data_IF_105577843171
#
_entry.id   IF_105577843171
#
_cell.length_a   1.000
_cell.length_b   1.000
_cell.length_c   1.000
_cell.angle_alpha   90.00
_cell.angle_beta   90.00
_cell.angle_gamma   90.00
#
_symmetry.space_group_name_H-M   'P 1'
#
loop_
_entity.id
_entity.type
_entity.pdbx_description
1 polymer ?
#
# COMPACT_ATOMS: atom_id res chain seq x y z
N UNK A 1 -39.93 13.34 9.33
CA UNK A 1 -39.31 13.23 8.36
C UNK A 1 -40.19 11.55 7.58
N UNK A 2 -39.90 11.76 6.44
CA UNK A 2 -40.45 10.53 6.03
C UNK A 2 -39.34 9.57 5.76
N UNK A 3 -39.74 8.38 5.23
CA UNK A 3 -39.13 6.93 5.51
C UNK A 3 -38.02 7.73 4.27
N UNK A 4 -38.34 7.99 3.25
CA UNK A 4 -37.10 8.15 2.33
C UNK A 4 -36.20 9.46 2.41
N UNK A 5 -37.06 10.25 3.21
CA UNK A 5 -35.70 11.47 3.91
C UNK A 5 -34.83 10.47 4.16
N UNK A 6 -34.93 9.46 5.63
CA UNK A 6 -34.39 8.68 6.92
C UNK A 6 -33.16 8.01 5.63
N UNK A 7 -33.64 7.24 4.52
CA UNK A 7 -33.05 6.46 3.51
C UNK A 7 -31.67 7.16 2.90
N UNK A 8 -32.48 8.52 2.36
CA UNK A 8 -31.53 9.07 1.84
C UNK A 8 -30.13 10.06 2.65
N UNK A 9 -30.64 10.23 3.88
CA UNK A 9 -29.61 10.18 5.44
C UNK A 9 -28.76 9.43 5.42
N UNK A 10 -29.37 7.92 5.28
CA UNK A 10 -28.42 7.09 5.98
C UNK A 10 -27.00 6.92 5.08
N UNK A 11 -27.52 6.70 3.69
CA UNK A 11 -26.71 7.47 2.28
C UNK A 11 -25.57 8.13 2.77
N UNK A 12 -26.44 9.68 2.86
CA UNK A 12 -25.42 10.68 2.72
C UNK A 12 -23.97 10.18 3.56
N UNK A 13 -24.72 9.53 5.14
CA UNK A 13 -23.28 9.34 6.11
C UNK A 13 -22.42 8.56 5.90
N UNK A 14 -23.20 7.49 5.24
CA UNK A 14 -21.99 6.42 4.76
C UNK A 14 -21.19 7.04 3.47
N UNK A 15 -22.01 7.72 2.43
CA UNK A 15 -20.87 8.05 1.71
C UNK A 15 -19.73 9.57 1.76
N UNK A 16 -20.33 10.29 3.61
CA UNK A 16 -19.56 10.64 3.98
C UNK A 16 -18.31 9.96 4.97
N UNK A 17 -18.51 8.65 5.00
CA UNK A 17 -17.92 8.29 6.48
C UNK A 17 -16.96 7.78 5.01
N UNK A 18 -17.40 7.16 3.80
CA UNK A 18 -16.52 6.81 2.87
C UNK A 18 -15.77 7.88 1.96
N UNK A 19 -15.36 9.51 2.63
CA UNK A 19 -14.46 9.88 2.53
C UNK A 19 -13.16 10.17 3.04
N UNK A 20 -13.41 9.43 3.88
CA UNK A 20 -12.30 8.71 5.42
C UNK A 20 -11.34 7.43 4.39
N UNK A 21 -9.80 7.66 4.04
CA UNK A 21 -9.54 6.48 3.19
C UNK A 21 -8.90 6.00 4.15
N UNK A 22 -8.81 4.34 3.81
CA UNK A 22 -8.95 2.98 4.34
C UNK A 22 -7.78 1.99 3.49
N UNK A 23 -7.28 1.31 4.32
CA UNK A 23 -6.61 0.20 4.17
C UNK A 23 -7.76 -0.72 4.35
N UNK A 24 -7.23 -2.30 3.63
CA UNK A 24 -8.36 -3.10 3.21
C UNK A 24 -7.80 -4.71 4.54
N UNK A 25 -8.93 -4.55 5.61
CA UNK A 25 -8.06 -5.78 6.01
C UNK A 25 -9.66 -6.65 6.11
N UNK A 26 -8.38 -8.50 6.20
CA UNK A 26 -9.60 -9.06 6.68
C UNK A 26 -9.42 -9.78 8.26
N UNK A 27 -10.54 -9.35 8.87
CA UNK A 27 -10.57 -10.37 10.80
C UNK A 27 -10.96 -11.87 10.76
N UNK A 28 -10.02 -12.45 11.01
CA UNK A 28 -10.05 -13.92 11.08
C UNK A 28 -10.03 -14.70 12.26
N UNK A 29 -10.47 -15.35 12.93
CA UNK A 29 -10.43 -16.42 13.97
C UNK A 29 -11.03 -17.57 13.84
N UNK A 30 -11.13 -19.23 14.20
CA UNK A 30 -11.48 -19.98 14.59
C UNK A 30 -12.85 -20.22 15.48
N UNK A 31 -13.62 -21.25 15.54
CA UNK A 31 -14.20 -21.35 15.85
C UNK A 31 -14.00 -22.71 16.96
N UNK A 32 -14.92 -23.25 17.74
CA UNK A 32 -14.04 -24.13 19.19
C UNK A 32 -13.74 -25.53 18.12
N UNK A 33 -14.56 -25.31 17.00
CA UNK A 33 -14.13 -26.87 16.04
C UNK A 33 -12.57 -26.49 15.44
N UNK A 34 -12.43 -25.32 15.49
CA UNK A 34 -10.86 -25.63 14.61
C UNK A 34 -11.57 -24.63 13.38
N UNK A 35 -12.61 -25.03 13.11
CA UNK A 35 -12.97 -24.52 11.47
C UNK A 35 -12.78 -22.87 11.47
N UNK A 36 -11.79 -22.46 10.23
CA UNK A 36 -11.26 -20.67 9.94
C UNK A 36 -12.85 -19.71 9.67
N UNK A 37 -12.64 -18.85 10.30
CA UNK A 37 -13.71 -18.12 9.81
C UNK A 37 -13.11 -16.35 9.40
N UNK A 38 -13.91 -15.35 9.12
CA UNK A 38 -13.31 -14.50 8.38
C UNK A 38 -13.93 -13.31 7.78
N UNK A 39 -14.01 -12.32 8.27
CA UNK A 39 -14.64 -11.43 7.40
C UNK A 39 -13.38 -9.86 6.74
N UNK A 40 -14.39 -9.34 5.67
CA UNK A 40 -13.35 -8.15 5.37
C UNK A 40 -13.91 -6.78 6.57
N UNK A 41 -13.23 -5.89 6.50
CA UNK A 41 -13.52 -4.93 7.66
C UNK A 41 -12.45 -4.00 6.60
N UNK A 42 -13.01 -2.63 6.92
CA UNK A 42 -12.07 -1.43 6.76
C UNK A 42 -12.12 0.10 7.78
N UNK A 43 -12.90 -0.37 9.45
CA UNK A 43 -13.04 -0.22 10.14
C UNK A 43 -11.87 0.26 11.24
N UNK A 44 -10.76 -0.71 10.53
CA UNK A 44 -9.46 -0.95 11.51
C UNK A 44 -8.95 0.82 11.63
N UNK A 45 -8.25 0.28 13.03
CA UNK A 45 -7.44 1.40 13.32
C UNK A 45 -6.37 0.80 14.54
N UNK A 46 -5.50 1.69 15.01
CA UNK A 46 -4.17 1.02 15.57
C UNK A 46 -5.10 2.05 17.03
N UNK A 47 -4.43 2.02 18.47
CA UNK A 47 -5.12 2.83 19.30
C UNK A 47 -4.16 2.42 20.53
N UNK A 48 -3.29 1.84 20.82
CA UNK A 48 -1.72 2.38 21.68
C UNK A 48 -1.21 0.97 21.50
N UNK A 49 0.40 1.97 21.82
CA UNK A 49 1.85 1.44 21.78
C UNK A 49 1.93 0.49 22.69
N UNK A 50 1.38 0.89 24.76
CA UNK A 50 1.60 0.29 25.80
C UNK A 50 0.50 0.26 26.65
N UNK A 51 -0.17 -0.58 26.77
CA UNK A 51 -0.11 -1.70 25.78
C UNK A 51 -0.32 -2.25 24.27
N UNK A 52 0.30 -2.74 23.58
CA UNK A 52 0.06 -2.70 22.14
C UNK A 52 -1.59 -3.31 22.08
N UNK A 53 -2.45 -2.31 21.81
CA UNK A 53 -4.00 -2.34 21.07
C UNK A 53 -4.47 -1.98 20.16
N UNK A 54 -5.60 -2.22 19.32
CA UNK A 54 -5.71 -2.00 17.90
C UNK A 54 -7.43 -2.41 18.48
N UNK A 55 -8.02 -2.02 17.19
CA UNK A 55 -9.51 -2.17 17.04
C UNK A 55 -10.16 -2.48 15.80
N UNK A 56 -10.95 -3.20 15.51
CA UNK A 56 -12.05 -3.23 14.33
C UNK A 56 -13.59 -3.65 14.84
N UNK A 57 -14.46 -3.22 13.84
CA UNK A 57 -15.70 -3.36 14.11
C UNK A 57 -16.35 -3.95 13.09
N UNK A 58 -17.34 -4.89 13.58
CA UNK A 58 -18.26 -5.84 12.93
C UNK A 58 -19.70 -5.56 13.49
N UNK A 59 -20.09 -5.53 11.90
CA UNK A 59 -21.76 -5.48 11.93
C UNK A 59 -22.49 -6.74 12.70
N UNK A 60 -23.17 -6.34 14.14
CA UNK A 60 -24.40 -7.11 14.37
C UNK A 60 -25.15 -7.88 13.48
N UNK A 61 -25.48 -7.89 12.29
CA UNK A 61 -26.18 -8.42 11.07
C UNK A 61 -25.04 -9.47 10.43
N UNK A 62 -23.71 -9.32 10.47
CA UNK A 62 -22.61 -10.56 10.11
C UNK A 62 -23.15 -11.61 11.25
N UNK A 63 -23.15 -12.78 9.69
CA UNK A 63 -23.41 -14.31 10.25
C UNK A 63 -23.03 -15.01 11.21
N UNK A 64 -21.36 -13.93 11.32
CA UNK A 64 -20.22 -13.93 11.98
C UNK A 64 -19.98 -13.49 13.66
N UNK A 65 -21.25 -12.69 13.57
CA UNK A 65 -20.76 -11.80 15.04
C UNK A 65 -20.72 -12.47 16.10
N UNK A 66 -21.74 -13.74 16.55
CA UNK A 66 -21.72 -14.12 17.41
C UNK A 66 -20.22 -15.12 18.03
N UNK A 67 -19.83 -15.65 16.72
CA UNK A 67 -18.82 -16.12 16.86
C UNK A 67 -17.50 -14.97 17.31
N UNK A 68 -17.44 -13.72 16.62
CA UNK A 68 -16.38 -12.65 17.24
C UNK A 68 -16.78 -12.05 18.30
N UNK A 69 -17.91 -11.83 18.54
CA UNK A 69 -18.24 -11.24 19.81
C UNK A 69 -17.92 -11.88 21.53
N UNK A 70 -17.85 -13.44 21.03
CA UNK A 70 -17.11 -14.73 21.86
C UNK A 70 -15.50 -14.98 21.88
N UNK A 71 -15.43 -14.31 20.56
CA UNK A 71 -13.52 -15.37 20.29
C UNK A 71 -12.71 -14.90 21.81
N UNK A 72 -12.04 -15.29 21.58
CA UNK A 72 -10.90 -15.11 23.27
C UNK A 72 -9.91 -15.01 22.15
N UNK A 73 -9.62 -15.03 20.86
CA UNK A 73 -8.19 -14.44 20.17
C UNK A 73 -8.62 -13.62 18.40
N UNK A 74 -7.95 -13.34 17.93
CA UNK A 74 -8.30 -12.89 16.40
C UNK A 74 -7.24 -12.40 15.61
N UNK A 75 -7.09 -12.60 14.47
CA UNK A 75 -5.79 -11.79 13.70
C UNK A 75 -6.94 -10.97 12.87
N UNK A 76 -5.75 -9.44 12.48
CA UNK A 76 -6.33 -8.85 11.58
C UNK A 76 -4.97 -9.19 10.51
N UNK A 77 -5.52 -9.23 9.69
CA UNK A 77 -4.60 -9.41 8.11
C UNK A 77 -4.55 -8.14 6.62
N UNK A 78 -3.74 -7.50 6.98
CA UNK A 78 -3.93 -6.17 6.10
C UNK A 78 -3.76 -6.41 4.78
N UNK A 79 -4.50 -6.65 3.69
CA UNK A 79 -4.41 -6.89 2.53
C UNK A 79 -3.44 -6.12 1.72
N UNK A 80 -2.67 -7.10 0.81
CA UNK A 80 -1.64 -6.25 0.00
C UNK A 80 -2.82 -6.15 -1.41
N UNK A 81 -2.12 -5.03 -2.43
CA UNK A 81 -3.08 -4.67 -3.59
C UNK A 81 -3.40 -5.93 -4.48
N UNK A 82 -2.70 -6.71 -4.71
CA UNK A 82 -3.23 -7.81 -4.96
C UNK A 82 -4.15 -8.95 -5.11
N UNK A 83 -4.55 -8.46 -3.99
CA UNK A 83 -5.72 -9.30 -2.96
C UNK A 83 -6.75 -8.83 -2.88
N UNK A 84 -7.43 -8.13 -4.07
CA UNK A 84 -8.88 -7.71 -4.41
C UNK A 84 -9.48 -8.48 -4.01
N UNK A 85 -9.49 -9.33 -4.47
CA UNK A 85 -10.65 -10.84 -4.56
C UNK A 85 -10.58 -11.62 -3.43
N UNK A 86 -9.44 -11.40 -2.45
CA UNK A 86 -9.86 -12.10 -1.24
C UNK A 86 -10.64 -11.05 -0.48
N UNK A 87 -10.27 -9.83 -0.62
CA UNK A 87 -11.68 -8.96 -0.41
C UNK A 87 -12.96 -9.02 -0.23
N UNK A 88 -13.31 -8.98 -1.67
CA UNK A 88 -14.27 -9.53 -2.13
C UNK A 88 -14.91 -11.06 -1.56
N UNK A 89 -13.98 -11.83 -1.59
CA UNK A 89 -14.75 -13.36 -0.81
C UNK A 89 -15.02 -13.25 0.37
N UNK A 90 -14.23 -12.43 1.27
CA UNK A 90 -14.54 -12.41 2.71
C UNK A 90 -15.18 -11.24 2.99
N UNK A 91 -16.01 -10.46 1.63
CA UNK A 91 -17.25 -9.17 2.23
C UNK A 91 -18.29 -10.43 1.99
N UNK A 92 -18.41 -11.37 1.17
CA UNK A 92 -19.73 -11.80 0.53
C UNK A 92 -20.27 -12.72 1.09
N UNK A 93 -21.55 -13.24 1.07
CA UNK A 93 -21.50 -15.01 1.50
C UNK A 93 -21.25 -16.12 0.73
N UNK A 94 -20.16 -16.91 1.26
CA UNK A 94 -19.46 -18.49 0.78
C UNK A 94 -19.81 -19.18 1.03
N UNK A 95 -20.27 -20.37 1.05
CA UNK A 95 -20.06 -21.80 1.34
C UNK A 95 -18.70 -21.88 2.23
N UNK A 96 -17.22 -21.44 1.51
CA UNK A 96 -16.08 -21.56 2.03
C UNK A 96 -15.18 -20.67 1.50
N UNK A 97 -15.22 -19.68 2.24
CA UNK A 97 -14.05 -18.16 2.41
C UNK A 97 -12.64 -18.93 2.20
N UNK A 98 -11.88 -19.88 2.58
CA UNK A 98 -10.97 -20.30 2.88
C UNK A 98 -10.12 -21.36 1.70
N UNK A 99 -11.11 -21.80 1.19
CA UNK A 99 -11.02 -23.07 -0.04
C UNK A 99 -9.54 -23.12 -0.65
N UNK A 100 -9.89 -21.45 -1.57
CA UNK A 100 -8.71 -20.80 -2.35
C UNK A 100 -7.98 -20.30 -1.87
N UNK A 101 -7.59 -20.14 -0.43
CA UNK A 101 -6.43 -19.19 -0.31
C UNK A 101 -5.02 -19.93 0.50
N UNK A 102 -4.03 -19.21 0.34
CA UNK A 102 -3.11 -19.95 1.38
C UNK A 102 -3.07 -19.04 2.89
N UNK A 103 -3.20 -20.56 3.54
CA UNK A 103 -3.10 -19.08 5.38
C UNK A 103 -2.50 -20.70 6.04
N UNK A 104 -2.00 -20.19 7.08
CA UNK A 104 -1.23 -20.67 8.19
C UNK A 104 -2.31 -20.14 9.54
N UNK A 105 -2.16 -21.03 10.32
CA UNK A 105 -2.13 -20.94 11.62
C UNK A 105 -0.93 -20.02 12.79
N UNK A 106 -1.38 -19.06 13.40
CA UNK A 106 -0.35 -18.48 14.39
C UNK A 106 0.01 -18.90 15.73
N UNK A 107 0.17 -18.72 16.38
CA UNK A 107 1.03 -18.92 17.80
C UNK A 107 -0.33 -18.76 18.48
N UNK A 108 -1.70 -17.95 18.63
CA UNK A 108 -2.99 -17.94 19.32
C UNK A 108 -3.59 -18.85 18.57
N UNK A 109 -3.42 -19.76 17.59
CA UNK A 109 -4.44 -20.56 16.47
C UNK A 109 -5.62 -19.55 15.71
N UNK A 110 -4.81 -18.44 15.20
CA UNK A 110 -5.43 -17.55 14.23
C UNK A 110 -5.19 -17.67 12.87
N UNK A 111 -5.93 -18.02 11.93
CA UNK A 111 -5.35 -17.54 10.56
C UNK A 111 -5.05 -16.60 10.08
N UNK A 112 -3.97 -16.93 9.78
CA UNK A 112 -3.12 -15.88 8.97
C UNK A 112 -2.91 -15.98 7.44
N UNK A 113 -3.12 -14.93 6.80
CA UNK A 113 -3.31 -15.13 5.06
C UNK A 113 -2.37 -14.68 4.21
N UNK A 114 -1.84 -15.44 3.56
CA UNK A 114 -0.07 -15.48 3.10
C UNK A 114 -0.38 -14.22 2.29
N UNK A 115 0.90 -13.66 1.64
CA UNK A 115 1.11 -12.17 0.96
C UNK A 115 0.00 -11.56 1.26
N UNK A 116 -0.09 -11.00 2.49
CA UNK A 116 -0.48 -9.72 3.07
C UNK A 116 0.29 -8.48 3.49
N UNK A 117 0.27 -7.31 3.04
CA UNK A 117 0.91 -6.37 3.58
C UNK A 117 1.38 -6.01 5.13
N UNK A 118 0.93 -6.64 5.67
CA UNK A 118 0.82 -7.10 7.03
C UNK A 118 -0.06 -7.63 7.89
N UNK A 119 0.58 -8.07 9.22
CA UNK A 119 -0.27 -8.98 9.44
C UNK A 119 -0.12 -9.18 11.69
N UNK A 120 -1.54 -8.58 12.50
CA UNK A 120 -1.63 -8.97 13.76
C UNK A 120 -1.89 -9.86 14.39
N UNK A 121 -1.65 -11.05 15.10
CA UNK A 121 -2.25 -11.96 16.22
C UNK A 121 -2.16 -11.67 17.39
N UNK A 122 -4.23 -11.33 17.83
CA UNK A 122 -4.14 -11.02 19.10
C UNK A 122 -4.95 -11.84 20.08
N UNK A 123 -4.83 -11.38 21.26
CA UNK A 123 -6.18 -11.87 21.90
C UNK A 123 -6.96 -11.00 22.12
N UNK A 124 -8.16 -10.90 22.47
CA UNK A 124 -9.47 -9.86 22.82
C UNK A 124 -9.41 -9.63 23.84
N UNK A 125 -9.10 -8.17 23.79
CA UNK A 125 -9.21 -7.72 25.19
C UNK A 125 -10.05 -7.21 25.45
N UNK A 126 -11.35 -6.31 24.87
CA UNK A 126 -12.54 -6.05 25.07
C UNK A 126 -13.54 -5.88 23.88
N UNK A 127 -14.75 -6.34 23.80
CA UNK A 127 -15.78 -6.10 23.20
C UNK A 127 -16.63 -5.17 23.48
N UNK A 128 -16.75 -3.83 22.73
CA UNK A 128 -17.51 -2.91 23.11
C UNK A 128 -19.03 -2.86 22.17
N UNK A 129 -20.23 -2.32 22.88
CA UNK A 129 -21.34 -2.28 21.97
C UNK A 129 -21.40 -1.01 21.60
N UNK A 130 -21.60 -0.95 20.32
CA UNK A 130 -21.22 0.03 19.46
C UNK A 130 -22.99 0.67 18.21
N UNK A 131 -23.56 0.74 18.61
CA UNK A 131 -24.94 1.24 17.86
C UNK A 131 -25.56 -0.16 17.16
N UNK A 132 -25.27 -0.37 15.79
CA UNK A 132 -25.26 -1.17 14.87
C UNK A 132 -24.10 -1.97 14.67
N UNK A 133 -23.55 -1.94 15.33
CA UNK A 133 -21.80 -2.97 15.63
C UNK A 133 -21.63 -2.94 16.82
N UNK A 134 -20.45 -4.02 17.06
CA UNK A 134 -19.66 -4.52 17.85
C UNK A 134 -17.89 -3.81 17.64
N UNK A 135 -17.47 -2.92 18.42
CA UNK A 135 -16.35 -2.79 18.56
C UNK A 135 -15.46 -3.52 19.26
N UNK A 136 -14.31 -4.87 18.45
CA UNK A 136 -13.50 -5.68 18.65
C UNK A 136 -11.77 -5.01 19.08
N UNK A 137 -11.68 -4.98 20.34
CA UNK A 137 -10.20 -4.24 21.00
C UNK A 137 -9.36 -5.20 20.96
N UNK A 138 -8.55 -5.63 20.55
CA UNK A 138 -7.25 -6.54 20.39
C UNK A 138 -5.95 -6.26 21.31
N UNK A 139 -5.53 -6.79 21.88
CA UNK A 139 -4.16 -6.66 22.45
C UNK A 139 -3.44 -7.43 21.76
N UNK A 140 -2.15 -6.95 20.84
CA UNK A 140 -1.39 -7.71 19.85
C UNK A 140 -0.29 -8.48 20.82
N UNK A 141 -0.22 -10.12 20.28
CA UNK A 141 0.81 -10.90 20.69
C UNK A 141 1.95 -10.92 19.83
N UNK A 142 1.68 -10.32 18.67
CA UNK A 142 3.03 -10.96 17.69
C UNK A 142 2.04 -10.15 16.26
N UNK A 143 3.15 -9.79 15.58
CA UNK A 143 2.69 -9.04 14.34
C UNK A 143 4.64 -9.08 13.49
N UNK A 144 3.48 -8.94 11.94
CA UNK A 144 4.79 -8.95 11.08
C UNK A 144 4.54 -7.86 9.73
N UNK A 145 5.46 -7.20 9.49
CA UNK A 145 5.00 -6.66 7.77
C UNK A 145 6.03 -7.31 7.07
N UNK A 146 5.35 -7.05 6.36
CA UNK A 146 6.28 -7.95 4.54
C UNK A 146 6.65 -7.42 3.61
N UNK A 147 6.17 -6.04 3.89
CA UNK A 147 7.04 -5.17 2.34
C UNK A 147 5.71 -4.96 1.11
N UNK A 148 4.52 -5.68 0.97
CA UNK A 148 3.58 -6.09 0.17
C UNK A 148 3.22 -4.24 0.24
N UNK A 149 3.10 -3.54 -1.01
CA UNK A 149 1.68 -2.31 -0.61
C UNK A 149 0.80 -2.80 -0.32
N UNK A 150 0.17 -1.98 0.29
CA UNK A 150 -1.87 -1.84 1.04
C UNK A 150 -2.62 -1.79 -0.59
N UNK A 151 -3.58 -2.38 -0.05
CA UNK A 151 -5.10 -2.40 -0.73
C UNK A 151 -5.80 -1.67 -0.19
N UNK A 152 -6.29 -0.50 -0.93
CA UNK A 152 -6.77 1.08 0.00
C UNK A 152 -8.33 0.89 -0.71
N UNK A 153 -9.11 1.76 0.01
CA UNK A 153 -10.39 1.66 -0.02
C UNK A 153 -10.76 3.02 0.12
N UNK A 154 -11.44 3.75 -0.80
CA UNK A 154 -12.08 5.34 -0.61
C UNK A 154 -13.19 5.26 -1.33
N UNK A 155 -13.84 6.16 -0.96
CA UNK A 155 -15.49 6.40 -1.58
C UNK A 155 -16.48 4.81 -2.34
N UNK A 156 -16.45 3.90 -1.82
CA UNK A 156 -16.98 2.93 -1.94
C UNK A 156 -15.98 1.80 -2.92
N UNK A 157 -15.03 2.21 -3.22
CA UNK A 157 -14.13 1.70 -4.86
C UNK A 157 -12.38 1.14 -4.04
N UNK A 158 -12.23 0.22 -4.67
CA UNK A 158 -10.81 -0.49 -3.98
C UNK A 158 -10.26 1.03 -5.05
N UNK A 159 -8.81 1.00 -4.59
CA UNK A 159 -7.60 1.68 -5.31
C UNK A 159 -6.47 1.05 -4.44
N UNK A 160 -5.29 1.03 -5.30
CA UNK A 160 -3.60 0.69 -5.41
C UNK A 160 -2.90 1.51 -5.61
N UNK A 161 -1.85 1.91 -4.69
CA UNK A 161 -0.67 2.91 -5.18
C UNK A 161 -0.57 2.39 -6.26
N UNK A 162 0.18 1.21 -7.05
CA UNK A 162 0.65 0.75 -8.16
C UNK A 162 -0.76 0.62 -9.18
N UNK A 163 -1.60 0.94 -9.43
CA UNK A 163 -2.66 1.31 -10.64
C UNK A 163 -3.06 2.62 -11.01
N UNK A 164 -3.12 3.52 -9.64
CA UNK A 164 -2.97 5.25 -10.19
C UNK A 164 -2.05 5.55 -11.01
N UNK A 165 -0.25 4.71 -10.90
CA UNK A 165 0.12 5.52 -11.35
C UNK A 165 0.05 4.72 -13.10
N UNK A 166 -0.41 3.75 -13.32
CA UNK A 166 -0.34 2.97 -14.61
C UNK A 166 -1.53 3.92 -15.48
N UNK A 167 -2.82 4.75 -14.86
CA UNK A 167 -3.96 5.18 -15.61
C UNK A 167 -3.12 6.49 -15.95
N UNK A 168 -2.09 7.15 -15.42
CA UNK A 168 -1.58 8.79 -16.45
C UNK A 168 -0.74 8.25 -17.49
N UNK A 169 -0.98 7.41 -17.76
CA UNK A 169 0.20 6.72 -19.38
C UNK A 169 -1.00 6.93 -20.07
N UNK A 170 -1.33 8.01 -21.10
CA UNK A 170 -1.88 7.75 -22.38
C UNK A 170 -1.30 9.06 -22.94
N UNK A 171 0.17 9.00 -23.04
CA UNK A 171 0.82 10.17 -24.03
C UNK A 171 1.86 9.57 -24.89
N UNK A 172 1.92 10.08 -26.14
CA UNK A 172 2.87 9.45 -27.07
C UNK A 172 4.52 9.07 -26.70
N UNK A 173 4.60 9.66 -25.64
CA UNK A 173 6.15 9.65 -25.39
C UNK A 173 6.76 9.61 -23.79
N UNK A 174 5.80 8.05 -23.31
CA UNK A 174 6.32 8.53 -21.25
C UNK A 174 7.28 7.36 -21.05
N UNK A 175 8.29 7.86 -20.37
CA UNK A 175 9.18 7.31 -19.55
C UNK A 175 9.19 6.92 -18.67
N UNK A 176 9.23 5.57 -18.25
CA UNK A 176 8.73 5.03 -16.74
C UNK A 176 10.49 5.02 -16.36
N UNK A 177 10.54 5.20 -14.90
CA UNK A 177 11.98 5.22 -14.53
C UNK A 177 11.52 4.46 -13.16
N UNK A 178 12.45 3.67 -12.52
CA UNK A 178 12.40 3.31 -10.63
C UNK A 178 13.84 4.18 -10.02
N UNK A 179 13.16 4.39 -9.15
CA UNK A 179 13.71 5.06 -7.93
C UNK A 179 14.19 3.44 -6.88
N UNK A 180 14.61 2.66 -7.25
CA UNK A 180 15.09 1.11 -6.51
C UNK A 180 16.45 1.63 -5.64
N UNK A 181 15.38 1.58 -4.12
CA UNK A 181 16.44 1.83 -2.91
C UNK A 181 16.25 0.29 -2.04
N UNK A 182 17.05 0.62 -1.16
CA UNK A 182 17.61 -0.60 -0.17
C UNK A 182 18.36 0.26 0.86
N UNK A 183 17.43 0.33 1.95
CA UNK A 183 17.89 1.38 3.17
C UNK A 183 18.56 2.96 2.82
N UNK A 184 19.35 3.13 3.08
CA UNK A 184 20.07 4.17 2.26
C UNK A 184 20.94 4.16 1.56
N UNK A 185 20.63 3.40 0.20
CA UNK A 185 20.91 3.89 -1.03
C UNK A 185 19.83 3.35 -1.91
N UNK A 186 20.93 3.71 -3.40
CA UNK A 186 19.64 3.79 -4.18
C UNK A 186 20.62 3.85 -5.66
N UNK A 187 19.89 2.84 -6.35
CA UNK A 187 20.08 2.13 -7.51
C UNK A 187 20.41 2.98 -8.83
N UNK A 188 21.31 3.09 -9.20
CA UNK A 188 22.19 4.11 -10.29
C UNK A 188 23.19 3.79 -11.01
N UNK A 189 22.61 4.32 -12.48
CA UNK A 189 23.48 3.54 -13.62
C UNK A 189 24.42 4.66 -14.25
N UNK A 190 25.47 4.62 -14.44
CA UNK A 190 26.14 5.75 -15.26
C UNK A 190 26.40 5.29 -16.66
N UNK A 191 26.12 6.89 -17.27
CA UNK A 191 26.06 6.78 -19.05
C UNK A 191 27.16 6.58 -19.55
N UNK A 192 27.29 6.81 -20.95
CA UNK A 192 28.80 6.83 -21.38
C UNK A 192 29.26 8.03 -21.72
N UNK A 193 28.95 9.22 -21.28
CA UNK A 193 29.07 10.45 -21.12
C UNK A 193 29.61 10.94 -19.40
N UNK A 194 29.84 9.71 -18.57
CA UNK A 194 30.45 9.96 -17.41
C UNK A 194 28.85 10.81 -16.53
N UNK A 195 28.02 10.48 -16.73
CA UNK A 195 26.47 11.17 -16.24
C UNK A 195 26.19 9.64 -15.86
N UNK A 196 25.28 10.26 -14.20
CA UNK A 196 23.95 9.25 -13.38
C UNK A 196 22.85 9.41 -14.47
N UNK A 197 22.08 8.21 -14.29
CA UNK A 197 20.57 7.96 -14.28
C UNK A 197 20.43 6.95 -13.39
N UNK A 198 18.86 6.73 -13.15
CA UNK A 198 18.12 5.96 -13.07
C UNK A 198 17.63 5.05 -13.51
N UNK A 199 17.27 3.41 -12.85
CA UNK A 199 17.14 2.58 -14.23
C UNK A 199 15.06 3.45 -14.68
N UNK A 200 15.62 3.49 -16.03
CA UNK A 200 14.30 3.54 -17.16
C UNK A 200 14.22 3.04 -17.67
N UNK A 201 13.18 3.05 -18.34
CA UNK A 201 12.79 2.68 -20.17
C UNK A 201 11.54 3.24 -20.81
N UNK A 202 11.63 3.14 -21.77
CA UNK A 202 10.03 3.76 -22.80
C UNK A 202 9.11 3.28 -22.87
N UNK A 203 8.00 3.58 -22.00
CA UNK A 203 6.55 3.01 -22.40
C UNK A 203 6.17 2.87 -23.67
N UNK A 204 6.02 1.32 -24.04
CA UNK A 204 5.74 0.66 -25.45
C UNK A 204 4.40 0.57 -24.85
N UNK A 205 3.42 -0.30 -26.13
CA UNK A 205 2.17 -0.65 -26.25
C UNK A 205 1.43 -1.31 -25.02
N UNK A 206 2.79 -2.09 -24.57
CA UNK A 206 2.33 -2.83 -23.39
C UNK A 206 2.20 -2.42 -22.28
N UNK A 207 2.70 -1.21 -21.88
CA UNK A 207 1.62 -0.40 -20.91
C UNK A 207 2.76 -0.32 -19.91
N UNK A 208 2.66 0.48 -18.60
CA UNK A 208 3.42 0.84 -17.93
C UNK A 208 4.03 -0.58 -16.89
N UNK A 209 3.51 -1.27 -16.79
CA UNK A 209 2.97 -2.72 -15.52
C UNK A 209 4.53 -3.38 -16.43
N UNK A 210 3.97 -3.12 -18.11
CA UNK A 210 5.41 -3.79 -18.41
C UNK A 210 6.33 -3.10 -18.58
N UNK A 211 6.27 -1.97 -18.52
CA UNK A 211 7.43 -1.31 -18.64
C UNK A 211 8.64 -1.40 -16.99
N UNK A 212 7.65 -1.86 -16.08
CA UNK A 212 8.31 -2.15 -14.59
C UNK A 212 9.06 -2.84 -14.32
N UNK A 213 8.20 -4.33 -14.63
CA UNK A 213 9.13 -5.52 -14.94
C UNK A 213 10.43 -5.17 -15.59
N UNK A 214 10.46 -4.93 -17.05
CA UNK A 214 11.55 -4.71 -17.94
C UNK A 214 12.85 -4.23 -17.41
N UNK A 215 12.52 -2.78 -16.01
CA UNK A 215 12.97 -2.73 -15.79
C UNK A 215 13.55 -3.11 -14.12
N UNK A 216 12.96 -3.98 -13.77
CA UNK A 216 13.33 -4.54 -12.39
C UNK A 216 14.02 -6.13 -12.83
N UNK A 217 13.48 -6.88 -14.08
CA UNK A 217 14.59 -8.00 -15.04
C UNK A 217 15.98 -7.46 -15.69
N UNK A 218 15.96 -6.41 -15.78
CA UNK A 218 17.38 -5.83 -15.98
C UNK A 218 18.15 -5.25 -15.26
N UNK A 219 17.66 -4.63 -13.92
CA UNK A 219 18.46 -4.12 -13.10
C UNK A 219 18.62 -4.89 -11.59
N UNK A 220 17.08 -5.06 -11.10
CA UNK A 220 17.34 -5.80 -9.89
C UNK A 220 15.84 -6.94 -9.71
N UNK A 221 15.91 -7.78 -10.03
CA UNK A 221 15.08 -8.80 -10.20
C UNK A 221 13.88 -9.15 -8.66
N UNK A 222 14.43 -9.16 -7.69
CA UNK A 222 13.70 -8.72 -6.54
C UNK A 222 13.04 -7.18 -5.75
N UNK A 223 13.18 -6.41 -6.87
CA UNK A 223 12.62 -5.00 -6.36
C UNK A 223 11.19 -5.04 -6.91
N UNK A 224 10.00 -4.39 -6.25
CA UNK A 224 8.89 -4.18 -6.07
C UNK A 224 9.15 -2.83 -6.21
N UNK A 225 7.52 -2.57 -7.21
CA UNK A 225 7.12 -1.26 -6.89
C UNK A 225 6.17 -0.46 -5.86
N UNK A 226 6.27 0.49 -5.63
CA UNK A 226 5.45 1.09 -4.74
C UNK A 226 4.46 1.90 -5.04
N UNK A 227 4.57 3.30 -5.59
CA UNK A 227 3.95 4.51 -5.27
C UNK A 227 4.42 5.49 -6.62
N UNK A 228 4.04 6.25 -7.40
CA UNK A 228 4.27 7.04 -8.19
C UNK A 228 5.15 8.50 -7.02
N UNK A 229 6.86 8.15 -7.34
CA UNK A 229 7.24 9.35 -6.61
C UNK A 229 7.04 10.87 -7.27
N UNK A 230 6.85 10.89 -8.57
CA UNK A 230 7.33 11.88 -9.39
C UNK A 230 6.94 11.63 -10.82
N UNK A 231 5.99 12.61 -11.41
CA UNK A 231 5.81 12.93 -12.93
C UNK A 231 6.00 14.23 -13.08
N UNK A 232 6.84 14.00 -14.15
CA UNK A 232 7.46 15.58 -15.09
C UNK A 232 7.63 15.57 -15.78
N UNK A 233 7.46 16.70 -16.87
CA UNK A 233 7.53 16.55 -18.58
C UNK A 233 8.92 17.59 -18.49
N UNK A 234 9.63 16.18 -19.51
CA UNK A 234 10.56 17.15 -20.06
C UNK A 234 10.26 18.18 -21.32
N UNK A 235 10.55 19.19 -21.33
CA UNK A 235 9.94 20.05 -22.78
C UNK A 235 11.17 19.65 -23.77
N UNK A 236 12.32 19.55 -23.53
CA UNK A 236 13.34 19.86 -24.36
C UNK A 236 13.25 18.25 -25.43
N UNK A 237 12.48 17.53 -25.03
CA UNK A 237 12.67 16.03 -25.65
C UNK A 237 10.92 15.74 -25.86
N UNK A 238 10.09 16.84 -24.98
CA UNK A 238 9.42 15.94 -24.82
C UNK A 238 8.78 14.92 -24.50
N UNK A 239 9.36 14.17 -23.72
CA UNK A 239 9.29 12.97 -22.76
C UNK A 239 8.31 13.53 -21.68
N UNK A 240 7.01 12.98 -21.19
CA UNK A 240 6.49 12.48 -19.63
C UNK A 240 6.87 11.51 -19.39
N UNK A 241 8.27 11.40 -17.97
CA UNK A 241 8.56 10.61 -17.10
C UNK A 241 8.15 10.77 -16.04
N UNK A 242 7.54 9.00 -15.76
CA UNK A 242 7.07 9.06 -14.11
C UNK A 242 7.70 7.89 -13.55
N UNK A 243 8.35 8.50 -12.66
CA UNK A 243 9.11 7.96 -11.54
C UNK A 243 8.60 6.97 -10.77
N UNK A 244 8.80 5.84 -10.44
CA UNK A 244 8.00 5.15 -9.48
C UNK A 244 8.95 5.23 -8.11
N UNK A 245 8.87 5.32 -6.88
CA UNK A 245 9.88 4.91 -5.88
C UNK A 245 9.56 3.14 -5.60
N UNK A 246 10.26 2.27 -5.43
CA UNK A 246 10.57 1.16 -5.85
C UNK A 246 11.26 0.83 -4.25
N UNK A 247 11.11 -0.52 -3.61
CA UNK A 247 12.04 -1.14 -2.72
C UNK A 247 12.83 -2.48 -3.43
N UNK A 248 13.80 -2.66 -2.73
CA UNK A 248 14.42 -4.47 -3.04
C UNK A 248 14.65 -4.76 -1.45
N UNK A 249 14.86 -5.89 -0.84
CA UNK A 249 15.81 -6.56 -0.25
C UNK A 249 16.71 -6.97 -0.37
N UNK A 250 17.58 -6.18 -0.94
CA UNK A 250 18.86 -6.53 -1.06
C UNK A 250 19.50 -5.78 -2.18
N UNK A 251 20.94 -5.09 -1.67
CA UNK A 251 21.23 -4.10 -2.30
C UNK A 251 22.24 -4.22 -3.30
N UNK A 252 21.95 -5.67 -3.88
CA UNK A 252 22.93 -6.69 -5.24
C UNK A 252 22.21 -5.93 -6.60
N UNK A 253 22.89 -5.35 -7.56
CA UNK A 253 21.83 -5.27 -9.16
C UNK A 253 22.65 -6.24 -10.01
N UNK A 254 22.00 -6.47 -11.05
CA UNK A 254 22.60 -6.81 -11.99
C UNK A 254 22.89 -5.98 -13.18
N UNK A 255 22.60 -4.61 -12.98
CA UNK A 255 22.97 -3.84 -13.98
C UNK A 255 23.14 -2.49 -13.16
N UNK A 256 23.97 -1.57 -12.81
CA UNK A 256 24.38 -0.39 -11.99
C UNK A 256 24.85 -0.94 -11.20
N UNK A 257 25.36 0.47 -9.66
CA UNK A 257 25.45 -0.05 -8.80
C UNK A 257 24.75 0.77 -7.32
N UNK A 258 24.55 0.17 -6.44
CA UNK A 258 24.07 0.91 -5.32
C UNK A 258 24.72 2.01 -4.93
N UNK A 259 24.27 3.11 -4.80
CA UNK A 259 24.90 4.44 -4.32
C UNK A 259 24.41 4.85 -3.02
N UNK A 260 24.98 5.65 -1.96
CA UNK A 260 24.92 6.06 -0.69
C UNK A 260 24.05 7.57 -1.50
N UNK A 261 22.67 7.80 -0.47
CA UNK A 261 22.04 8.52 -0.72
C UNK A 261 22.65 10.25 0.05
N UNK A 262 23.96 10.10 0.93
CA UNK A 262 24.68 11.05 0.97
C UNK A 262 25.62 11.23 -0.13
N UNK A 263 26.11 10.91 -0.72
CA UNK A 263 27.13 10.54 -1.64
C UNK A 263 26.36 11.32 -3.27
N UNK A 264 25.35 11.76 -3.09
CA UNK A 264 24.46 12.43 -4.41
C UNK A 264 25.20 13.24 -5.03
N UNK A 265 25.05 14.22 -4.13
CA UNK A 265 26.03 15.73 -4.04
C UNK A 265 27.16 15.84 -4.67
N UNK A 266 27.90 14.64 -4.71
CA UNK A 266 29.33 14.45 -5.72
C UNK A 266 29.30 13.89 -6.73
N UNK A 267 27.72 13.48 -7.72
CA UNK A 267 27.62 13.11 -8.88
C UNK A 267 27.10 13.93 -9.74
N UNK A 268 27.01 13.88 -11.18
CA UNK A 268 26.75 14.46 -12.28
C UNK A 268 25.60 13.93 -12.80
N UNK A 269 24.28 14.47 -12.98
CA UNK A 269 23.46 13.54 -13.08
C UNK A 269 23.17 14.36 -14.89
N UNK A 270 22.26 12.87 -15.69
CA UNK A 270 21.75 13.34 -16.41
C UNK A 270 21.09 14.69 -17.04
N UNK A 271 20.20 14.93 -16.03
CA UNK A 271 19.58 16.43 -16.31
C UNK A 271 18.94 16.69 -14.77
N UNK A 272 18.83 17.70 -15.40
CA UNK A 272 18.72 18.86 -13.49
C UNK A 272 17.02 18.65 -13.06
N UNK A 273 16.15 17.50 -13.73
CA UNK A 273 15.00 17.42 -13.18
C UNK A 273 15.18 16.10 -12.71
N UNK A 274 16.07 15.18 -13.00
CA UNK A 274 16.53 14.02 -12.06
C UNK A 274 17.13 14.56 -10.87
N UNK A 275 18.10 15.38 -10.99
CA UNK A 275 18.92 15.62 -9.77
C UNK A 275 18.35 16.48 -9.07
N UNK A 276 17.17 17.34 -8.70
CA UNK A 276 16.37 18.16 -8.20
C UNK A 276 15.49 16.97 -7.55
N UNK A 277 14.79 16.07 -8.37
CA UNK A 277 13.68 14.43 -7.95
C UNK A 277 14.78 13.80 -6.83
N UNK A 278 16.11 13.39 -7.03
CA UNK A 278 17.12 13.32 -5.98
C UNK A 278 17.19 13.48 -4.94
N UNK A 279 17.70 14.78 -4.99
CA UNK A 279 17.69 15.68 -3.98
C UNK A 279 16.79 15.81 -3.14
N UNK A 280 15.85 15.83 -3.64
CA UNK A 280 14.20 15.55 -2.60
C UNK A 280 14.19 14.50 -1.90
N UNK A 281 14.45 12.80 -3.04
CA UNK A 281 14.33 12.10 -2.27
C UNK A 281 15.29 11.79 -1.08
N UNK A 282 16.61 12.32 -0.98
CA UNK A 282 17.17 12.47 -0.17
C UNK A 282 17.11 12.89 0.95
N UNK A 283 16.40 14.00 1.32
CA UNK A 283 15.54 14.88 2.36
C UNK A 283 14.41 13.87 2.43
N UNK A 284 13.70 13.70 1.76
CA UNK A 284 12.32 12.66 2.31
C UNK A 284 12.45 11.09 2.93
N UNK A 285 13.54 10.87 2.43
CA UNK A 285 14.46 9.25 2.90
C UNK A 285 14.89 9.55 4.30
N UNK A 286 14.97 10.16 4.66
CA UNK A 286 15.81 10.78 5.73
C UNK A 286 14.59 11.19 6.94
N UNK A 287 13.56 11.81 7.06
CA UNK A 287 12.38 11.97 7.18
C UNK A 287 11.23 10.93 7.40
N UNK A 288 11.35 9.65 6.39
CA UNK A 288 10.44 8.94 5.90
C UNK A 288 8.56 9.27 5.59
N UNK A 289 9.22 10.51 5.24
CA UNK A 289 7.70 11.38 4.44
C UNK A 289 8.11 11.41 2.93
N UNK A 290 7.11 10.87 2.00
CA UNK A 290 6.56 11.11 0.86
C UNK A 290 5.76 11.75 0.36
N UNK A 291 6.44 12.74 -0.46
CA UNK A 291 4.71 13.25 -1.55
C UNK A 291 5.09 13.06 -2.79
N UNK A 292 4.13 13.48 -3.74
CA UNK A 292 3.85 13.32 -5.25
C UNK A 292 4.22 14.44 -5.67
N UNK A 293 5.36 14.72 -6.54
CA UNK A 293 5.70 15.63 -7.55
C UNK A 293 4.70 16.12 -8.69
N UNK A 294 4.39 16.93 -8.72
CA UNK A 294 3.77 17.05 -10.25
C UNK A 294 4.12 18.40 -10.76
N UNK A 295 5.11 18.29 -11.79
CA UNK A 295 5.68 20.21 -12.24
C UNK A 295 6.71 18.88 -14.09
N UNK A 296 7.08 20.13 -14.15
CA UNK A 296 8.26 20.14 -15.33
C UNK A 296 10.01 20.43 -14.67
N UNK A 297 11.09 20.47 -15.36
CA UNK A 297 11.99 20.88 -14.78
C UNK A 297 12.39 22.20 -13.73
N UNK A 298 11.54 22.98 -14.32
CA UNK A 298 11.58 24.85 -13.58
C UNK A 298 10.65 24.99 -12.64
N UNK A 299 9.54 24.23 -12.75
CA UNK A 299 8.06 24.80 -12.21
C UNK A 299 7.25 23.57 -11.50
N UNK A 300 6.85 23.34 -10.62
CA UNK A 300 5.73 22.12 -9.96
C UNK A 300 5.33 21.96 -8.39
N UNK A 301 4.27 21.54 -8.43
CA UNK A 301 3.79 21.24 -6.92
C UNK A 301 4.02 20.09 -6.07
N UNK A 302 4.45 19.83 -5.06
CA UNK A 302 4.92 19.00 -4.71
C UNK A 302 3.22 18.65 -3.61
N UNK A 303 2.43 17.11 -3.55
CA UNK A 303 0.85 17.42 -3.06
C UNK A 303 1.82 16.04 -1.87
N UNK A 304 1.79 16.56 -0.64
CA UNK A 304 2.36 15.41 0.23
C UNK A 304 0.82 14.29 -0.10
N UNK A 305 1.67 12.70 0.55
CA UNK A 305 0.27 11.64 0.32
C UNK A 305 0.14 11.87 1.94
N UNK A 306 -0.31 12.59 2.42
CA UNK A 306 -0.83 13.22 4.12
C UNK A 306 0.40 14.22 4.40
N UNK A 307 -0.44 15.59 4.96
CA UNK A 307 0.12 16.50 5.52
C UNK A 307 -0.05 16.70 7.11
N UNK A 308 0.20 16.67 8.05
CA UNK A 308 0.74 17.50 9.29
C UNK A 308 -0.22 17.55 9.87
N UNK A 309 -0.34 17.30 11.38
CA UNK A 309 -1.29 18.03 12.23
C UNK A 309 -1.36 17.45 13.43
N UNK A 310 -0.57 18.27 14.52
CA UNK A 310 0.03 17.79 15.48
C UNK A 310 -1.20 16.75 16.52
#
# INVERSE_FOLDING_TARGET
MSEMDTINKMRELRDAFGSFMTGVTVVTTCKEDGTPLGFTANSFASVSLDPALLLVSIAKTSSNYHNFANTTHFAINILAEEQKDVSNTFARPSEDRFANLSWSKSACQNPLIDHVSAWFDCTTYQVVDAGDHAILIGKVEDFASTGFAGLGYYRGGYFTPAKLSAEVISGPKVVMSAIIGHENTILLEETADHKWTIPHVMVDKDGADKALEKIFAQYQPDASANFIYSVYENVENQQQYISFLCNTPVAQATKGQFVDLNDLEKLEFVDSALESMLMRYRKENHLKTYGVYYGNQTTGTVRQIVKEGV
#
